data_IF_172836149177
#
_entry.id   IF_172836149177
#
_cell.length_a   1.000
_cell.length_b   1.000
_cell.length_c   1.000
_cell.angle_alpha   90.00
_cell.angle_beta   90.00
_cell.angle_gamma   90.00
#
_symmetry.space_group_name_H-M   'P 1'
#
loop_
_entity.id
_entity.type
_entity.pdbx_description
1 polymer ?
#
# COMPACT_ATOMS: atom_id res chain seq x y z
N UNK A 1 3.70 -17.44 9.03
CA UNK A 1 3.26 -16.04 8.73
C UNK A 1 3.22 -15.10 9.76
N UNK A 2 3.59 -14.08 10.24
CA UNK A 2 3.66 -13.01 11.44
C UNK A 2 3.45 -12.07 10.83
N UNK A 3 2.32 -10.89 11.31
CA UNK A 3 1.85 -9.90 10.71
C UNK A 3 1.99 -8.45 12.04
N UNK A 4 2.55 -7.68 11.92
CA UNK A 4 2.69 -6.85 12.70
C UNK A 4 2.35 -5.78 12.17
N UNK A 5 1.47 -4.59 13.03
CA UNK A 5 1.39 -3.35 12.87
C UNK A 5 2.65 -2.25 13.12
N UNK A 6 2.96 -1.58 11.94
CA UNK A 6 3.56 -0.59 12.42
C UNK A 6 3.07 0.72 12.84
N UNK A 7 2.02 1.54 12.08
CA UNK A 7 1.89 3.24 12.71
C UNK A 7 0.33 3.08 11.30
N UNK A 8 -0.66 4.01 11.93
CA UNK A 8 -1.47 4.38 10.76
C UNK A 8 -2.20 3.15 9.69
N UNK A 9 -1.56 3.46 8.37
CA UNK A 9 -1.92 1.94 7.41
C UNK A 9 -0.61 1.21 7.18
N UNK A 10 0.49 1.33 8.34
CA UNK A 10 1.50 0.83 8.28
C UNK A 10 1.44 -0.75 8.46
N UNK A 11 1.80 -1.51 7.90
CA UNK A 11 1.77 -2.98 8.21
C UNK A 11 2.99 -3.88 7.48
N UNK A 12 3.97 -4.78 8.56
CA UNK A 12 4.81 -5.66 8.10
C UNK A 12 4.24 -6.94 8.01
N UNK A 13 4.27 -7.33 7.02
CA UNK A 13 3.70 -9.49 7.39
C UNK A 13 5.31 -9.73 6.68
N UNK A 14 5.74 -10.74 7.52
CA UNK A 14 7.14 -11.77 7.56
C UNK A 14 6.16 -13.11 7.20
N UNK A 15 7.11 -13.57 6.04
CA UNK A 15 6.78 -15.01 5.80
C UNK A 15 7.96 -15.69 5.76
N UNK A 16 7.53 -16.88 4.97
CA UNK A 16 8.99 -17.80 5.15
C UNK A 16 10.09 -17.34 4.24
N UNK A 17 9.73 -16.74 3.26
CA UNK A 17 10.28 -16.18 2.43
C UNK A 17 10.68 -14.78 2.25
N UNK A 18 9.90 -14.44 2.20
CA UNK A 18 10.15 -12.69 2.33
C UNK A 18 9.09 -12.31 3.27
N UNK A 19 9.38 -10.41 3.21
CA UNK A 19 9.10 -9.48 4.16
C UNK A 19 7.97 -8.44 3.08
N UNK A 20 7.05 -8.21 3.29
CA UNK A 20 6.10 -7.17 2.77
C UNK A 20 5.92 -6.58 3.83
N UNK A 21 6.66 -4.93 3.78
CA UNK A 21 6.04 -3.59 3.97
C UNK A 21 5.26 -2.88 3.47
N UNK A 22 4.54 -2.42 4.14
CA UNK A 22 3.13 -1.72 3.23
C UNK A 22 2.63 -0.20 3.89
N UNK A 23 2.69 1.06 2.66
CA UNK A 23 2.23 2.30 3.57
C UNK A 23 3.11 2.78 5.08
N UNK A 24 4.50 2.64 4.66
CA UNK A 24 5.19 3.16 5.98
C UNK A 24 5.68 4.23 5.81
N UNK A 25 4.95 5.06 7.21
CA UNK A 25 5.00 6.63 6.90
C UNK A 25 6.12 6.60 8.54
N UNK A 26 5.82 6.48 9.64
CA UNK A 26 5.97 6.58 10.68
C UNK A 26 6.00 4.73 11.60
N UNK A 27 7.10 4.78 12.44
CA UNK A 27 7.51 3.63 12.80
C UNK A 27 7.90 3.69 14.53
N UNK A 28 6.73 4.37 15.66
CA UNK A 28 7.31 4.38 16.87
C UNK A 28 7.47 3.33 17.71
N UNK A 29 7.22 2.09 17.71
CA UNK A 29 7.54 0.86 18.11
C UNK A 29 9.04 0.22 17.61
N UNK A 30 9.77 1.12 16.58
CA UNK A 30 10.89 0.64 15.81
C UNK A 30 11.01 -0.75 15.75
N UNK A 31 9.80 -0.71 15.16
CA UNK A 31 9.24 -2.50 14.36
C UNK A 31 10.41 -2.97 13.32
N UNK A 32 11.25 -1.52 12.27
CA UNK A 32 11.84 -1.85 11.35
C UNK A 32 12.89 -2.39 12.06
N UNK A 33 13.45 -1.82 12.48
CA UNK A 33 14.80 -2.44 13.13
C UNK A 33 15.45 -3.38 13.29
N UNK A 34 14.60 -4.40 13.14
CA UNK A 34 14.74 -5.84 13.70
C UNK A 34 15.03 -6.48 12.27
N UNK A 35 14.82 -5.82 10.87
CA UNK A 35 14.60 -6.37 9.83
C UNK A 35 15.75 -5.33 9.00
N UNK A 36 16.55 -4.30 8.93
CA UNK A 36 17.42 -3.48 8.37
C UNK A 36 18.46 -3.97 7.95
N UNK A 37 18.52 -5.77 8.88
CA UNK A 37 19.99 -6.28 7.91
C UNK A 37 19.45 -7.83 8.01
N UNK A 38 18.67 -7.86 7.20
CA UNK A 38 17.66 -9.39 6.81
C UNK A 38 18.23 -9.85 5.79
N UNK A 39 18.63 -11.14 5.61
CA UNK A 39 19.04 -11.76 4.28
C UNK A 39 17.53 -12.26 3.84
N UNK A 40 16.34 -12.09 4.14
CA UNK A 40 15.07 -12.31 3.22
C UNK A 40 15.31 -11.29 2.21
N UNK A 41 14.52 -11.23 1.45
CA UNK A 41 14.07 -10.32 0.21
C UNK A 41 12.93 -9.23 0.87
N UNK A 42 13.34 -7.81 1.10
CA UNK A 42 12.18 -6.91 1.58
C UNK A 42 11.27 -6.33 0.54
N UNK A 43 10.12 -6.94 0.12
CA UNK A 43 9.24 -5.80 -0.86
C UNK A 43 8.64 -4.89 0.04
N UNK A 44 8.79 -3.60 -0.31
CA UNK A 44 8.38 -2.02 0.05
C UNK A 44 6.96 -2.10 -1.01
N UNK A 45 5.89 -1.45 -0.07
CA UNK A 45 4.23 -1.19 -1.36
C UNK A 45 3.99 0.38 -0.71
N UNK A 46 4.02 0.55 -1.57
CA UNK A 46 3.12 2.69 -1.42
C UNK A 46 1.72 2.50 -2.19
N UNK A 47 0.48 2.40 -1.42
CA UNK A 47 -0.35 2.46 -1.94
C UNK A 47 -0.65 3.88 -3.00
N UNK A 48 -0.59 4.81 -2.37
CA UNK A 48 -0.72 5.96 -3.10
C UNK A 48 0.28 7.40 -2.33
N UNK A 49 0.18 8.47 -3.15
CA UNK A 49 1.14 9.86 -3.11
C UNK A 49 0.99 10.11 -1.16
N UNK A 50 -0.29 10.40 -1.01
CA UNK A 50 -0.42 10.75 1.16
C UNK A 50 0.93 10.52 1.81
N UNK A 51 0.95 11.21 2.73
CA UNK A 51 2.16 11.57 3.64
C UNK A 51 2.10 10.13 4.36
N UNK A 52 1.18 10.04 4.54
CA UNK A 52 1.14 8.89 5.97
C UNK A 52 0.93 7.57 5.33
N UNK A 53 1.31 7.37 3.36
CA UNK A 53 1.05 6.12 3.29
C UNK A 53 2.61 5.91 2.03
N UNK A 54 3.86 7.02 1.97
CA UNK A 54 4.49 7.10 1.33
C UNK A 54 5.63 8.27 1.89
N UNK A 55 6.59 7.98 2.68
CA UNK A 55 7.44 8.87 3.04
C UNK A 55 8.78 8.33 2.15
N UNK A 56 9.29 9.48 1.71
CA UNK A 56 11.26 8.86 0.75
C UNK A 56 12.04 8.46 2.12
N UNK A 57 11.87 8.78 3.10
CA UNK A 57 12.92 7.25 4.07
C UNK A 57 12.96 6.39 3.57
N UNK A 58 11.51 5.61 3.17
CA UNK A 58 11.76 3.89 2.78
C UNK A 58 13.02 3.55 1.83
N UNK A 59 13.36 4.80 0.66
CA UNK A 59 14.54 5.02 0.04
C UNK A 59 15.53 4.62 0.48
N UNK A 60 16.13 5.10 1.78
CA UNK A 60 17.11 4.57 2.09
C UNK A 60 17.70 3.54 2.51
N UNK A 61 16.62 2.79 2.84
CA UNK A 61 16.48 0.97 3.31
C UNK A 61 17.03 0.32 2.04
N UNK A 62 17.50 0.55 0.85
CA UNK A 62 18.51 0.09 0.12
C UNK A 62 20.12 0.20 0.12
N UNK A 63 20.44 1.58 1.29
CA UNK A 63 21.89 1.35 1.83
C UNK A 63 21.62 0.08 2.83
N UNK A 64 20.85 -0.67 3.78
CA UNK A 64 21.01 -1.52 4.85
C UNK A 64 20.67 -2.92 4.45
N UNK A 65 19.52 -3.33 3.29
CA UNK A 65 18.71 -4.17 2.95
C UNK A 65 19.27 -4.63 1.60
N UNK A 66 20.21 -5.38 1.22
CA UNK A 66 20.80 -5.61 -0.04
C UNK A 66 19.25 -6.36 -1.24
N UNK A 67 18.68 -6.88 -0.90
CA UNK A 67 17.64 -7.80 -1.56
C UNK A 67 16.26 -7.09 -0.74
N UNK A 68 16.27 -5.69 -1.58
CA UNK A 68 14.84 -4.86 -1.76
C UNK A 68 14.33 -4.59 -2.87
N UNK A 69 13.08 -5.04 -3.00
CA UNK A 69 12.26 -4.08 -4.04
C UNK A 69 11.06 -3.42 -3.84
N UNK A 70 11.37 -2.30 -4.06
CA UNK A 70 10.15 -0.59 -3.99
C UNK A 70 8.80 -1.14 -5.28
N UNK A 71 8.08 -1.45 -4.74
CA UNK A 71 7.06 -1.67 -5.71
C UNK A 71 5.78 -0.92 -5.42
N UNK A 72 5.65 0.81 -6.29
CA UNK A 72 4.84 1.99 -5.66
C UNK A 72 4.02 1.88 -6.65
N UNK A 73 2.78 2.97 -5.98
CA UNK A 73 1.73 3.46 -6.94
C UNK A 73 2.38 4.57 -7.82
N UNK A 74 1.80 4.24 -9.62
CA UNK A 74 2.23 5.73 -10.61
C UNK A 74 1.78 6.91 -10.20
N UNK A 75 0.75 7.62 -9.11
CA UNK A 75 0.42 8.58 -8.15
C UNK A 75 1.21 9.17 -7.93
N UNK A 76 2.64 8.76 -6.93
CA UNK A 76 3.47 8.83 -6.30
C UNK A 76 4.68 9.75 -7.04
N UNK A 77 4.83 8.90 -8.58
CA UNK A 77 5.48 9.42 -9.81
C UNK A 77 4.75 10.63 -10.39
N UNK A 78 3.26 10.13 -10.50
CA UNK A 78 2.79 11.58 -11.57
C UNK A 78 2.42 13.18 -10.46
N UNK A 79 2.27 12.58 -9.09
CA UNK A 79 2.51 13.53 -8.27
C UNK A 79 3.94 14.58 -7.69
N UNK A 80 5.43 13.63 -8.34
CA UNK A 80 6.58 14.48 -8.21
C UNK A 80 6.73 13.84 -6.72
N UNK A 81 6.44 13.09 -5.70
CA UNK A 81 6.64 12.68 -4.79
C UNK A 81 7.86 11.55 -4.35
N UNK A 82 8.65 11.17 -5.47
CA UNK A 82 9.63 10.00 -6.04
C UNK A 82 10.04 10.30 -7.16
N UNK A 83 11.20 10.30 -7.69
CA UNK A 83 11.83 10.08 -9.18
C UNK A 83 11.48 8.59 -9.84
N UNK A 84 11.98 8.49 -10.95
CA UNK A 84 11.46 7.55 -12.09
C UNK A 84 12.64 6.04 -11.22
N UNK A 85 13.89 6.03 -10.55
CA UNK A 85 14.80 5.94 -10.51
C UNK A 85 14.26 5.19 -8.99
N UNK A 86 13.39 5.56 -8.09
CA UNK A 86 12.75 5.54 -6.88
C UNK A 86 12.57 4.37 -6.45
N UNK A 87 12.29 3.46 -7.81
CA UNK A 87 11.02 2.58 -6.91
C UNK A 87 11.56 1.00 -8.67
N UNK A 88 11.61 -0.16 -8.03
CA UNK A 88 11.70 -0.95 -9.34
C UNK A 88 10.72 -1.54 -10.34
N UNK A 89 9.32 -1.29 -9.57
CA UNK A 89 8.29 -1.43 -10.13
C UNK A 89 6.85 -0.50 -9.97
N UNK A 90 6.60 0.32 -10.96
CA UNK A 90 5.56 0.97 -10.74
C UNK A 90 4.22 0.67 -11.29
N UNK A 91 3.49 0.29 -10.53
CA UNK A 91 2.00 0.03 -10.89
C UNK A 91 0.59 1.48 -10.93
N UNK A 92 -0.19 0.81 -11.66
CA UNK A 92 -1.68 1.58 -11.74
C UNK A 92 -2.75 0.67 -11.76
N UNK A 93 -3.83 1.22 -11.81
CA UNK A 93 -4.96 0.28 -12.03
C UNK A 93 -4.91 -1.21 -12.81
N UNK A 94 -5.24 -2.11 -12.61
CA UNK A 94 -5.05 -2.84 -13.61
C UNK A 94 -3.71 -3.87 -13.49
N UNK A 95 -2.60 -3.11 -13.34
CA UNK A 95 -0.79 -3.94 -13.53
C UNK A 95 -0.82 -5.17 -12.91
N UNK A 96 -0.45 -5.69 -13.11
CA UNK A 96 0.18 -7.00 -13.26
C UNK A 96 1.82 -7.13 -12.61
N UNK A 97 2.28 -7.44 -11.87
CA UNK A 97 3.65 -7.91 -11.51
C UNK A 97 3.74 -9.27 -10.80
N UNK A 98 5.19 -9.76 -11.44
CA UNK A 98 5.26 -11.48 -10.63
C UNK A 98 6.75 -11.60 -10.61
N UNK A 99 6.84 -12.24 -9.39
CA UNK A 99 8.83 -12.72 -9.43
C UNK A 99 8.88 -14.44 -8.73
N UNK A 100 9.80 -14.68 -8.40
CA UNK A 100 9.74 -16.04 -8.42
C UNK A 100 9.22 -16.55 -6.58
N UNK A 101 9.23 -14.92 -5.90
CA UNK A 101 8.34 -15.33 -4.01
C UNK A 101 6.74 -15.03 -4.32
N UNK A 102 6.35 -14.33 -5.31
CA UNK A 102 4.96 -13.65 -5.06
C UNK A 102 4.60 -12.66 -6.77
N UNK A 103 3.14 -12.71 -6.50
CA UNK A 103 2.60 -12.07 -7.64
C UNK A 103 1.72 -10.50 -7.09
N UNK A 104 1.71 -9.68 -7.60
CA UNK A 104 1.12 -8.34 -6.66
C UNK A 104 -0.24 -8.09 -8.17
N UNK A 105 -1.14 -8.30 -7.87
CA UNK A 105 -2.32 -7.17 -8.86
C UNK A 105 -2.85 -5.73 -7.88
N UNK A 106 -2.62 -4.56 -8.83
CA UNK A 106 -3.05 -3.46 -8.67
C UNK A 106 -4.64 -3.01 -8.78
N UNK A 107 -5.66 -2.85 -8.10
CA UNK A 107 -6.75 -2.51 -8.31
C UNK A 107 -6.86 -1.33 -8.04
N UNK A 108 -8.05 -0.32 -8.32
CA UNK A 108 -8.26 0.91 -8.30
C UNK A 108 -8.64 1.33 -6.83
N UNK A 109 -8.10 2.41 -6.21
CA UNK A 109 -8.71 3.35 -4.70
C UNK A 109 -9.95 4.33 -5.21
N UNK A 110 -10.70 4.48 -4.47
CA UNK A 110 -11.55 5.35 -4.49
C UNK A 110 -11.24 6.89 -3.76
N UNK A 111 -10.63 6.34 -3.07
CA UNK A 111 -9.35 8.16 -2.98
C UNK A 111 -8.11 8.21 -4.13
N UNK A 112 -7.27 8.02 -3.79
CA UNK A 112 -5.65 7.55 -4.99
C UNK A 112 -5.28 6.42 -5.01
N UNK A 113 -4.29 6.63 -6.34
CA UNK A 113 -3.74 5.24 -6.15
C UNK A 113 -4.34 4.12 -6.48
N UNK A 114 -3.90 3.12 -5.60
CA UNK A 114 -3.93 1.74 -5.66
C UNK A 114 -4.23 1.30 -4.64
N UNK A 115 -4.60 -0.18 -4.73
CA UNK A 115 -4.79 -1.25 -3.51
C UNK A 115 -4.43 -2.60 -4.01
N UNK A 116 -3.32 -3.47 -2.86
CA UNK A 116 -2.48 -4.31 -3.89
C UNK A 116 -3.27 -5.13 -3.54
N UNK A 117 -3.46 -6.70 -3.94
CA UNK A 117 -3.70 -7.95 -4.03
C UNK A 117 -2.41 -8.84 -3.93
N UNK A 118 -2.08 -9.39 -3.69
CA UNK A 118 -0.34 -10.27 -3.06
C UNK A 118 -0.51 -11.49 -2.93
N UNK A 119 -0.43 -12.10 -3.67
CA UNK A 119 -0.35 -14.04 -3.69
C UNK A 119 0.91 -13.98 -3.26
N UNK A 120 1.31 -14.78 -2.23
CA UNK A 120 2.60 -15.59 -2.00
C UNK A 120 2.61 -16.61 -1.03
N UNK A 121 3.35 -17.92 -1.26
CA UNK A 121 3.09 -19.01 -0.24
C UNK A 121 1.52 -19.40 -0.03
N UNK A 122 0.73 -19.10 -1.28
CA UNK A 122 -0.39 -19.81 -1.26
C UNK A 122 -1.59 -19.19 -0.69
N UNK A 123 -1.27 -18.19 -0.35
CA UNK A 123 -2.30 -17.13 0.65
C UNK A 123 -2.19 -16.06 -0.21
N UNK A 124 -3.75 -15.34 0.12
CA UNK A 124 -3.82 -14.08 -0.82
C UNK A 124 -4.02 -12.92 0.72
N UNK A 125 -3.13 -11.70 0.28
CA UNK A 125 -3.34 -10.87 1.31
C UNK A 125 -3.68 -9.65 0.51
N UNK A 126 -4.67 -8.90 1.09
CA UNK A 126 -5.07 -7.56 0.71
C UNK A 126 -4.60 -6.29 1.78
N UNK A 127 -4.42 -5.48 1.05
CA UNK A 127 -4.06 -4.15 1.54
C UNK A 127 -4.69 -2.82 0.70
N UNK A 128 -5.80 -2.64 1.29
CA UNK A 128 -6.45 -1.70 0.52
C UNK A 128 -5.87 -0.27 0.40
N UNK A 129 -5.26 0.03 1.08
CA UNK A 129 -5.00 1.29 1.31
C UNK A 129 -6.02 2.26 1.91
N UNK A 130 -6.72 3.32 1.35
CA UNK A 130 -7.54 4.35 1.57
C UNK A 130 -8.52 4.09 0.88
N UNK A 131 -8.64 3.10 0.02
CA UNK A 131 -10.18 2.21 -0.31
C UNK A 131 -11.00 1.90 0.47
N UNK A 132 -11.89 3.01 0.97
CA UNK A 132 -12.80 3.12 1.21
C UNK A 132 -14.27 3.10 0.94
N UNK A 133 -15.74 2.45 1.32
CA UNK A 133 -17.21 2.83 1.11
C UNK A 133 -17.31 4.18 1.69
N UNK A 134 -16.51 5.05 0.94
CA UNK A 134 -16.90 6.43 1.60
C UNK A 134 -18.69 6.95 1.83
N UNK A 135 -18.88 6.94 2.67
CA UNK A 135 -20.38 6.80 3.09
C UNK A 135 -20.89 8.81 3.38
N UNK A 136 -21.19 9.22 3.03
CA UNK A 136 -21.41 10.73 3.30
C UNK A 136 -22.80 10.54 3.41
N UNK A 137 -23.52 10.62 4.66
CA UNK A 137 -25.15 10.84 5.00
C UNK A 137 -24.85 12.54 5.36
N UNK A 138 -25.57 13.22 4.19
CA UNK A 138 -26.24 14.70 4.46
C UNK A 138 -27.58 14.44 4.75
N UNK A 139 -27.76 15.74 5.54
CA UNK A 139 -29.33 15.72 5.83
C UNK A 139 -29.67 16.33 4.98
N UNK A 140 -30.51 16.14 4.01
CA UNK A 140 -31.43 17.19 2.84
C UNK A 140 -32.49 17.24 3.35
N UNK A 141 -33.06 18.80 3.38
CA UNK A 141 -34.53 19.09 3.74
C UNK A 141 -34.62 19.30 4.74
N UNK A 142 -33.57 19.10 5.88
CA UNK A 142 -34.20 18.67 7.48
C UNK A 142 -34.49 17.66 8.17
N UNK A 143 -34.57 16.54 7.02
CA UNK A 143 -34.87 15.35 7.31
C UNK A 143 -33.98 14.65 8.31
N UNK A 144 -34.34 13.60 9.19
CA UNK A 144 -33.36 12.98 10.04
C UNK A 144 -32.70 11.53 9.05
N UNK A 145 -33.32 11.26 8.09
CA UNK A 145 -33.23 9.89 7.28
C UNK A 145 -31.56 10.41 6.39
N UNK A 146 -32.05 12.04 5.87
CA UNK A 146 -30.75 11.82 5.14
C UNK A 146 -30.52 11.35 3.72
N UNK A 147 -29.97 11.77 2.83
CA UNK A 147 -29.41 10.99 1.73
C UNK A 147 -28.53 10.64 1.68
N UNK A 148 -28.40 8.70 1.28
CA UNK A 148 -27.68 8.11 1.13
C UNK A 148 -27.03 8.17 -0.12
N UNK A 149 -25.66 8.62 -0.32
CA UNK A 149 -24.78 8.63 -1.61
C UNK A 149 -24.19 7.18 -1.82
N UNK A 150 -24.29 6.57 -0.90
CA UNK A 150 -23.67 5.40 -1.00
C UNK A 150 -23.98 4.41 -2.39
N UNK A 151 -24.76 4.45 -2.91
CA UNK A 151 -25.28 4.05 -4.60
C UNK A 151 -24.01 4.34 -5.06
N UNK A 152 -23.83 5.45 -5.26
CA UNK A 152 -22.76 6.08 -5.71
C UNK A 152 -21.66 6.29 -5.48
N UNK A 153 -21.35 4.73 -4.40
CA UNK A 153 -20.05 4.90 -3.72
C UNK A 153 -19.11 4.93 -4.55
N UNK A 154 -18.07 5.53 -4.67
CA UNK A 154 -16.63 5.80 -5.80
C UNK A 154 -16.05 4.35 -5.76
N UNK A 155 -16.57 3.41 -4.80
CA UNK A 155 -15.46 2.03 -5.10
C UNK A 155 -16.06 1.40 -6.28
N UNK A 156 -17.29 1.42 -6.74
CA UNK A 156 -18.05 0.67 -8.05
C UNK A 156 -17.77 1.14 -8.88
N UNK A 157 -17.22 2.68 -9.20
CA UNK A 157 -16.47 3.36 -10.29
C UNK A 157 -15.25 2.94 -10.80
N UNK A 158 -14.17 2.78 -9.59
CA UNK A 158 -12.94 3.08 -9.53
C UNK A 158 -12.07 1.67 -9.00
N UNK A 159 -13.04 0.87 -8.69
CA UNK A 159 -12.54 -0.67 -8.26
C UNK A 159 -12.38 -1.61 -9.39
#
# INVERSE_FOLDING_TARGET
MTLRYIFHSGFLLETARCILVFDYWMDPADVMSGYMNTCKHVYVFSSHFHEDHFTKAILRWKNRIPNITYILSKDILKRRRAQKEDADVWMAKGAVWEDENLKVSATGSNDSGVSWIVETEGKTIVHAGDLCNWYARFLVDGTPEGEVFSEFSFSKEKV
#
